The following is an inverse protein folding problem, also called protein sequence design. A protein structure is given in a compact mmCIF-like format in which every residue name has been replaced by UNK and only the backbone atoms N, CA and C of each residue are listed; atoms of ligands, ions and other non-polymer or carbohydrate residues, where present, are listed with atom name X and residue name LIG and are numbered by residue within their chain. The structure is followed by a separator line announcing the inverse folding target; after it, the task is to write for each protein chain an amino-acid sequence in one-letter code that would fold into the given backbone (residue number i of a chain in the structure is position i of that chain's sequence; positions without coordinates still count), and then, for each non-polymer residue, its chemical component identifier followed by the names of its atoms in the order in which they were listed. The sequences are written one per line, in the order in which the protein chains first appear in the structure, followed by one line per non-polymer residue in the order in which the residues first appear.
data_IF_184470900639
#
_entry.id   IF_184470900639
#
_cell.length_a   1.000
_cell.length_b   1.000
_cell.length_c   1.000
_cell.angle_alpha   90.00
_cell.angle_beta   90.00
_cell.angle_gamma   90.00
#
_symmetry.space_group_name_H-M   'P 1'
#
loop_
_entity.id
_entity.type
_entity.pdbx_description
1 polymer ?
#
# COMPACT_ATOMS: atom_id res chain seq x y z
N UNK A 1 -16.94 23.27 32.89
CA UNK A 1 -16.62 21.89 32.67
C UNK A 1 -17.02 21.20 30.28
N UNK A 2 -16.95 21.43 29.44
CA UNK A 2 -17.32 21.32 28.34
C UNK A 2 -16.57 19.64 28.01
N UNK A 3 -17.32 18.51 28.35
CA UNK A 3 -16.89 17.35 28.17
C UNK A 3 -15.96 17.11 26.80
N UNK A 4 -14.64 16.35 26.74
CA UNK A 4 -14.22 16.28 25.51
C UNK A 4 -14.50 14.69 25.42
N UNK A 5 -15.15 14.99 24.10
CA UNK A 5 -15.36 13.48 23.41
C UNK A 5 -14.15 12.80 22.80
N UNK A 6 -14.01 11.37 22.81
CA UNK A 6 -12.86 11.08 21.82
C UNK A 6 -13.84 10.12 21.01
N UNK A 7 -13.38 10.29 19.57
CA UNK A 7 -13.36 9.33 19.16
C UNK A 7 -12.18 8.32 18.58
N UNK A 8 -12.73 6.70 19.40
CA UNK A 8 -12.09 5.61 18.54
C UNK A 8 -12.09 5.40 17.95
N UNK A 9 -10.88 5.22 16.79
CA UNK A 9 -10.97 4.32 15.21
C UNK A 9 -9.73 3.75 15.59
N UNK A 10 -10.21 2.29 14.09
CA UNK A 10 -8.86 1.64 14.63
C UNK A 10 -7.91 1.95 13.16
N UNK A 11 -6.97 2.35 12.87
CA UNK A 11 -6.43 2.86 11.60
C UNK A 11 -5.18 1.91 11.12
N UNK A 12 -4.60 1.36 10.36
CA UNK A 12 -3.54 0.26 10.26
C UNK A 12 -3.12 -0.50 10.92
N UNK A 13 -4.21 -0.83 12.23
CA UNK A 13 -3.94 -2.15 13.25
C UNK A 13 -3.89 -0.85 14.55
N UNK A 14 -3.49 0.24 14.69
CA UNK A 14 -3.62 1.29 15.84
C UNK A 14 -4.51 1.76 16.18
N UNK A 15 -4.83 1.91 17.65
CA UNK A 15 -6.49 2.42 17.74
C UNK A 15 -5.47 3.86 18.51
N UNK A 16 -5.85 4.61 17.46
CA UNK A 16 -6.26 5.91 16.94
C UNK A 16 -7.45 6.81 18.04
N UNK A 17 -7.18 7.42 19.09
CA UNK A 17 -7.59 8.05 19.75
C UNK A 17 -8.13 9.54 19.36
N UNK A 18 -8.75 10.17 18.30
CA UNK A 18 -9.28 11.98 18.33
C UNK A 18 -10.23 12.60 18.95
N UNK A 19 -9.48 13.71 20.02
CA UNK A 19 -10.52 14.73 20.82
C UNK A 19 -11.04 15.49 19.88
N UNK A 20 -12.36 15.05 19.71
CA UNK A 20 -13.01 16.58 19.45
C UNK A 20 -14.09 17.11 19.74
N UNK A 21 -14.26 18.50 19.41
CA UNK A 21 -15.01 19.39 20.48
C UNK A 21 -16.51 18.79 20.67
N UNK A 22 -17.13 18.06 20.11
CA UNK A 22 -18.54 17.80 19.62
C UNK A 22 -18.80 16.50 18.60
N UNK A 23 -19.79 15.20 19.20
CA UNK A 23 -19.96 14.51 18.36
C UNK A 23 -21.48 14.27 18.26
N UNK A 24 -22.16 15.18 16.86
CA UNK A 24 -23.54 15.42 16.75
C UNK A 24 -24.33 14.41 15.62
N UNK A 25 -23.83 13.54 14.99
CA UNK A 25 -24.74 12.27 14.27
C UNK A 25 -23.54 11.56 13.12
N UNK A 26 -23.72 10.02 12.92
CA UNK A 26 -23.38 9.46 12.10
C UNK A 26 -24.10 9.48 10.92
N UNK A 27 -23.30 9.79 9.57
CA UNK A 27 -24.25 9.88 8.31
C UNK A 27 -23.69 8.97 7.38
N UNK A 28 -24.47 8.00 6.70
CA UNK A 28 -23.89 7.33 5.49
C UNK A 28 -24.05 7.72 4.14
N UNK A 29 -22.66 7.89 3.51
CA UNK A 29 -22.81 9.10 2.28
C UNK A 29 -22.04 8.22 1.64
N UNK A 30 -22.79 8.25 0.00
CA UNK A 30 -22.57 7.46 -0.99
C UNK A 30 -21.47 8.38 -1.66
N UNK A 31 -20.27 7.52 -2.12
CA UNK A 31 -18.79 7.94 -2.95
C UNK A 31 -19.60 8.77 -4.15
N UNK A 32 -20.64 8.75 -4.75
CA UNK A 32 -21.24 9.81 -5.86
C UNK A 32 -21.48 11.55 -5.45
N UNK A 33 -21.54 11.36 -4.24
CA UNK A 33 -22.22 12.92 -3.61
C UNK A 33 -21.32 12.99 -2.76
N UNK A 34 -19.93 12.95 -2.53
CA UNK A 34 -18.75 13.17 -2.39
C UNK A 34 -18.00 14.29 -3.79
N UNK A 35 -17.98 15.50 -3.36
CA UNK A 35 -17.45 16.61 -4.70
C UNK A 35 -15.83 17.02 -4.10
N UNK A 36 -14.92 17.47 -5.09
CA UNK A 36 -13.91 17.61 -4.60
C UNK A 36 -13.76 19.10 -4.14
N UNK A 37 -13.31 19.66 -2.82
CA UNK A 37 -13.11 20.30 -2.18
C UNK A 37 -13.08 21.76 -3.22
N UNK A 38 -13.77 23.10 -3.06
CA UNK A 38 -13.91 24.27 -3.88
C UNK A 38 -11.91 24.50 -3.11
N UNK A 39 -11.63 24.88 -4.47
CA UNK A 39 -10.26 25.87 -4.08
C UNK A 39 -9.55 26.84 -2.81
N UNK A 40 -10.85 27.67 -2.74
CA UNK A 40 -10.90 28.23 -1.20
C UNK A 40 -10.85 27.64 -0.10
N UNK A 41 -11.17 26.63 -0.11
CA UNK A 41 -11.63 25.60 1.52
C UNK A 41 -9.49 24.46 1.25
N UNK A 42 -9.67 24.52 -0.05
CA UNK A 42 -8.48 23.64 0.03
C UNK A 42 -6.80 24.20 -0.07
N UNK A 43 -6.41 25.64 -0.21
CA UNK A 43 -5.93 26.99 -0.22
C UNK A 43 -5.87 27.13 1.51
N UNK A 44 -7.00 26.76 2.70
CA UNK A 44 -7.29 27.72 3.67
C UNK A 44 -6.95 26.07 4.85
N UNK A 45 -6.97 25.41 4.02
CA UNK A 45 -6.77 23.95 4.96
C UNK A 45 -5.52 22.60 4.40
N UNK A 46 -4.92 23.67 3.46
CA UNK A 46 -3.64 23.22 3.45
C UNK A 46 -3.85 21.82 2.83
N UNK A 47 -4.98 21.15 1.95
CA UNK A 47 -5.05 19.99 1.66
C UNK A 47 -5.65 18.63 2.20
N UNK A 48 -5.73 19.49 3.49
CA UNK A 48 -6.26 18.36 4.82
C UNK A 48 -7.83 17.42 4.29
N UNK A 49 -8.36 17.95 3.51
CA UNK A 49 -9.95 17.74 3.20
C UNK A 49 -9.88 16.69 1.83
N UNK A 50 -9.73 15.54 1.77
CA UNK A 50 -10.63 14.84 0.56
C UNK A 50 -11.71 15.04 -0.58
N UNK A 51 -12.49 15.71 0.15
CA UNK A 51 -13.99 15.89 0.06
C UNK A 51 -15.21 17.30 0.62
N UNK A 52 -16.43 16.95 0.11
CA UNK A 52 -17.13 17.92 0.62
C UNK A 52 -18.42 17.33 0.41
N UNK A 53 -19.06 17.32 0.95
CA UNK A 53 -20.73 17.39 1.19
C UNK A 53 -21.86 17.78 1.18
N UNK A 54 -22.54 18.46 0.32
CA UNK A 54 -23.53 19.04 0.99
C UNK A 54 -24.66 18.42 1.67
N UNK A 55 -25.02 18.93 3.12
CA UNK A 55 -26.38 18.75 3.42
C UNK A 55 -27.00 19.86 3.37
N UNK A 56 -28.26 19.07 4.76
CA UNK A 56 -29.27 19.80 4.26
C UNK A 56 -28.85 21.26 5.04
N UNK A 57 -29.44 22.35 4.22
CA UNK A 57 -29.67 24.21 4.80
C UNK A 57 -28.71 24.42 4.11
N UNK A 58 -28.07 24.24 3.28
CA UNK A 58 -26.82 24.98 2.46
C UNK A 58 -25.54 24.35 3.07
N UNK A 59 -25.42 23.32 4.23
CA UNK A 59 -23.77 22.91 5.07
C UNK A 59 -23.43 22.75 3.74
N UNK A 60 -22.00 22.52 4.17
CA UNK A 60 -21.46 21.64 4.14
C UNK A 60 -20.44 20.62 4.72
N UNK A 61 -20.34 19.52 5.00
CA UNK A 61 -19.82 18.68 5.43
C UNK A 61 -18.36 18.24 4.79
N UNK A 62 -17.09 18.80 5.62
CA UNK A 62 -15.64 18.11 4.89
C UNK A 62 -15.57 16.72 5.79
N UNK A 63 -14.79 16.02 4.42
CA UNK A 63 -14.17 14.80 4.95
C UNK A 63 -12.94 15.35 4.84
N UNK A 64 -12.36 14.88 5.84
CA UNK A 64 -10.96 15.14 6.80
C UNK A 64 -9.84 14.15 6.06
N UNK A 65 -9.03 14.54 5.46
CA UNK A 65 -7.85 13.33 5.11
C UNK A 65 -7.05 13.12 6.14
N UNK A 66 -7.61 12.38 7.30
CA UNK A 66 -7.37 11.35 8.25
C UNK A 66 -5.85 10.72 8.06
N UNK A 67 -5.25 10.24 6.70
CA UNK A 67 -4.54 9.29 6.28
C UNK A 67 -3.07 10.67 6.07
N UNK A 68 -3.25 11.24 5.66
CA UNK A 68 -2.46 12.82 4.98
C UNK A 68 -1.97 13.17 6.80
N UNK A 69 -2.81 13.42 7.49
CA UNK A 69 -3.05 14.47 9.18
C UNK A 69 -1.88 13.31 9.78
N UNK A 70 -2.44 11.94 9.66
CA UNK A 70 -1.62 11.14 10.49
C UNK A 70 -0.10 10.86 9.98
N UNK A 71 0.09 11.48 8.98
CA UNK A 71 1.37 11.64 8.41
C UNK A 71 2.14 12.35 8.66
N UNK A 72 1.41 13.77 8.62
CA UNK A 72 2.49 14.93 9.03
C UNK A 72 2.37 15.13 10.31
N UNK A 73 1.14 14.48 11.46
CA UNK A 73 1.96 14.15 12.59
C UNK A 73 3.05 13.38 13.09
N UNK A 74 4.04 12.74 12.23
CA UNK A 74 4.94 11.64 12.30
C UNK A 74 4.64 10.41 12.67
N UNK A 75 3.09 10.05 13.01
CA UNK A 75 2.58 8.75 13.35
C UNK A 75 2.97 7.75 12.68
N UNK A 76 3.10 7.63 11.84
CA UNK A 76 3.91 7.04 10.66
C UNK A 76 5.04 6.24 11.54
N UNK A 77 5.61 6.82 12.24
CA UNK A 77 6.87 6.32 13.28
C UNK A 77 5.92 4.92 14.19
N UNK A 78 5.16 5.26 14.64
CA UNK A 78 3.93 4.51 15.41
C UNK A 78 3.46 3.56 14.66
N UNK A 79 3.78 3.21 13.28
CA UNK A 79 3.34 2.42 12.84
C UNK A 79 4.38 0.88 12.49
N UNK A 80 5.34 1.13 13.22
CA UNK A 80 6.67 0.30 13.59
C UNK A 80 7.59 0.54 12.43
N UNK A 81 7.67 1.60 11.63
CA UNK A 81 8.88 1.86 10.75
C UNK A 81 10.80 1.93 11.16
N UNK A 82 10.70 2.91 12.54
CA UNK A 82 11.67 2.59 13.06
C UNK A 82 12.46 1.77 13.92
N UNK A 83 11.46 0.93 14.65
CA UNK A 83 12.11 0.54 15.94
C UNK A 83 12.01 -0.89 15.87
N UNK A 84 11.14 -1.52 14.93
CA UNK A 84 10.29 -3.28 15.01
C UNK A 84 11.09 -3.97 13.72
N UNK A 85 12.10 -3.63 13.20
CA UNK A 85 12.54 -4.35 12.34
C UNK A 85 13.93 -5.59 12.69
N UNK A 86 13.52 -6.37 13.74
CA UNK A 86 14.83 -7.15 14.28
C UNK A 86 15.97 -7.38 13.58
N UNK A 87 17.22 -7.14 14.07
CA UNK A 87 18.53 -7.33 13.47
C UNK A 87 19.02 -8.84 12.80
N UNK A 88 18.23 -9.82 13.91
CA UNK A 88 18.00 -11.00 13.43
C UNK A 88 17.49 -11.33 12.28
N UNK A 89 16.88 -11.01 11.38
CA UNK A 89 16.64 -11.31 9.90
C UNK A 89 17.37 -11.85 9.19
N UNK A 90 16.86 -12.60 8.54
CA UNK A 90 18.32 -13.25 7.49
C UNK A 90 18.02 -12.55 6.01
N UNK A 91 19.12 -11.93 6.00
CA UNK A 91 19.20 -10.81 4.51
C UNK A 91 19.78 -11.48 3.51
N UNK A 92 18.89 -11.45 2.45
CA UNK A 92 19.59 -12.39 1.40
C UNK A 92 19.86 -11.43 0.09
N UNK A 93 20.03 -10.88 0.00
CA UNK A 93 20.30 -9.36 -1.20
C UNK A 93 19.50 -8.39 -0.62
N UNK A 94 19.38 -7.50 -2.25
CA UNK A 94 18.80 -6.25 -2.32
C UNK A 94 18.52 -6.31 -3.58
N UNK A 95 17.26 -6.32 -3.46
CA UNK A 95 15.98 -6.61 -4.22
C UNK A 95 15.60 -5.03 -5.20
N UNK A 96 14.41 -4.94 -5.90
CA UNK A 96 13.97 -4.40 -6.86
C UNK A 96 12.74 -4.85 -6.47
N UNK A 97 11.87 -4.07 -6.16
CA UNK A 97 9.93 -5.07 -5.95
C UNK A 97 9.32 -3.64 -6.58
N UNK A 98 8.63 -4.39 -6.51
CA UNK A 98 6.85 -3.33 -7.34
C UNK A 98 5.79 -3.43 -6.08
N UNK A 99 5.53 -2.49 -5.63
CA UNK A 99 4.33 -2.09 -4.94
C UNK A 99 2.88 -1.32 -5.11
N UNK A 100 2.00 -2.13 -5.12
CA UNK A 100 0.94 -1.50 -5.64
C UNK A 100 -0.54 -1.42 -4.36
N UNK A 101 -0.50 -0.40 -4.21
CA UNK A 101 -1.56 -0.22 -2.80
C UNK A 101 -2.25 1.32 -3.40
N UNK A 102 -3.68 1.38 -3.06
CA UNK A 102 -4.42 2.63 -3.87
C UNK A 102 -4.09 4.15 -2.50
N UNK A 103 -4.01 3.59 -1.19
CA UNK A 103 -3.52 4.37 -0.22
C UNK A 103 -2.23 4.92 -0.32
N UNK A 104 -1.81 5.94 -0.75
CA UNK A 104 -0.84 6.75 -0.98
C UNK A 104 0.17 6.68 0.72
N UNK A 105 -0.25 6.53 1.81
CA UNK A 105 0.60 6.74 3.34
C UNK A 105 0.27 4.84 3.37
N UNK A 106 -0.16 4.29 3.22
CA UNK A 106 0.18 2.37 3.27
C UNK A 106 1.46 2.53 2.24
N UNK A 107 1.41 3.23 1.19
CA UNK A 107 2.62 2.62 -0.24
C UNK A 107 3.91 3.45 0.48
N UNK A 108 3.86 4.84 1.14
CA UNK A 108 4.56 5.48 1.87
C UNK A 108 5.26 4.41 2.70
N UNK A 109 4.53 4.29 3.53
CA UNK A 109 5.28 2.74 4.96
C UNK A 109 6.21 1.91 4.31
N UNK A 110 4.91 0.95 3.54
CA UNK A 110 5.87 -0.21 2.90
C UNK A 110 7.40 0.49 2.14
N UNK A 111 7.06 1.43 1.16
CA UNK A 111 7.92 1.52 0.39
C UNK A 111 9.40 2.27 1.55
N UNK A 112 9.09 2.81 2.91
CA UNK A 112 10.09 3.48 3.60
C UNK A 112 10.56 2.29 4.12
N UNK A 113 9.71 0.93 4.49
CA UNK A 113 10.11 0.26 5.30
C UNK A 113 11.41 -1.05 4.49
N UNK A 114 10.70 -0.95 3.02
CA UNK A 114 11.71 -1.92 2.31
C UNK A 114 13.17 -0.80 1.36
N UNK A 115 13.02 -0.01 1.80
CA UNK A 115 14.17 1.29 1.01
C UNK A 115 15.18 1.06 2.74
N UNK A 116 14.68 0.89 3.74
CA UNK A 116 15.44 1.21 5.05
C UNK A 116 16.01 -0.37 5.09
N UNK A 117 15.75 -1.38 4.72
CA UNK A 117 16.09 -2.80 4.55
C UNK A 117 16.98 -2.79 3.09
N UNK A 118 17.07 -1.63 2.20
CA UNK A 118 18.45 -1.80 1.46
C UNK A 118 17.45 -2.10 -0.46
N UNK A 119 16.59 -2.40 -0.34
CA UNK A 119 15.69 -2.41 -1.54
C UNK A 119 15.09 -1.26 -2.23
N UNK A 120 15.32 -1.51 -3.73
CA UNK A 120 14.88 -0.23 -4.53
C UNK A 120 13.35 -0.40 -4.71
N UNK A 121 12.47 0.16 -4.82
CA UNK A 121 10.88 0.08 -4.92
C UNK A 121 10.44 0.83 -6.14
N UNK A 122 9.44 0.43 -6.89
CA UNK A 122 8.51 0.99 -7.79
C UNK A 122 7.26 1.07 -7.08
N UNK A 123 6.86 2.36 -7.09
CA UNK A 123 5.64 2.65 -6.75
C UNK A 123 4.41 2.57 -7.97
N UNK A 124 2.75 2.04 -7.43
CA UNK A 124 2.06 1.92 -8.96
C UNK A 124 0.37 2.28 -7.67
N UNK A 125 -0.76 2.96 -8.13
CA UNK A 125 -1.47 2.86 -7.43
C UNK A 125 -2.85 2.56 -7.46
N UNK A 126 -2.55 1.61 -8.73
CA UNK A 126 -3.40 0.57 -8.64
C UNK A 126 -3.31 -0.57 -10.23
N UNK A 127 -3.66 -1.36 -9.91
CA UNK A 127 -3.39 -2.53 -10.95
C UNK A 127 -2.97 -2.07 -12.38
N UNK A 128 -3.53 -1.22 -12.65
CA UNK A 128 -3.49 -0.48 -14.43
C UNK A 128 -2.21 -0.12 -14.15
N UNK A 129 -1.60 0.70 -13.52
CA UNK A 129 -0.41 2.10 -13.50
C UNK A 129 0.48 0.61 -12.96
N UNK A 130 0.21 -0.68 -12.31
CA UNK A 130 0.73 -1.63 -12.07
C UNK A 130 1.60 -2.14 -13.45
N UNK A 131 0.91 -2.78 -14.31
CA UNK A 131 1.29 -3.22 -15.46
C UNK A 131 2.05 -2.23 -16.31
N UNK A 132 1.81 -0.89 -16.65
CA UNK A 132 2.04 0.27 -17.44
C UNK A 132 3.69 0.06 -16.90
N UNK A 133 3.78 0.00 -15.23
CA UNK A 133 5.18 -0.01 -15.04
C UNK A 133 6.04 -1.28 -15.35
N UNK A 134 5.66 -2.78 -15.21
CA UNK A 134 5.83 -3.78 -15.96
C UNK A 134 6.31 -3.65 -17.24
N UNK A 135 5.34 -3.19 -17.93
CA UNK A 135 5.64 -2.90 -19.39
C UNK A 135 7.33 -1.82 -19.87
N UNK A 136 7.43 -0.72 -19.03
CA UNK A 136 8.22 -0.11 -19.40
C UNK A 136 9.85 -0.94 -18.46
N UNK A 137 9.58 -1.75 -17.55
CA UNK A 137 10.29 -1.96 -17.02
C UNK A 137 11.22 -3.29 -18.04
N UNK A 138 10.26 -3.87 -18.50
CA UNK A 138 9.91 -4.98 -19.42
C UNK A 138 11.17 -4.38 -20.81
N UNK A 139 10.78 -3.43 -21.24
CA UNK A 139 11.09 -2.44 -22.31
C UNK A 139 12.29 -2.16 -22.34
N UNK A 140 13.46 -1.84 -20.56
CA UNK A 140 14.16 -1.60 -20.83
C UNK A 140 15.02 -2.80 -20.47
N UNK A 141 14.72 -3.51 -20.19
CA UNK A 141 14.98 -5.09 -19.96
C UNK A 141 15.30 -5.83 -21.38
N UNK A 142 14.78 -5.32 -22.04
CA UNK A 142 14.43 -5.99 -23.97
C UNK A 142 15.73 -4.96 -24.66
N UNK A 143 16.00 -3.80 -24.17
CA UNK A 143 17.15 -3.02 -24.43
C UNK A 143 18.66 -3.01 -23.67
N UNK A 144 18.47 -3.27 -23.01
CA UNK A 144 19.98 -4.29 -22.00
C UNK A 144 19.74 -5.65 -22.46
N UNK A 145 18.98 -5.94 -22.94
CA UNK A 145 19.77 -7.18 -23.64
C UNK A 145 19.46 -8.59 -22.18
N UNK A 146 18.56 -8.21 -21.06
CA UNK A 146 18.50 -8.87 -19.32
C UNK A 146 17.25 -9.02 -19.95
N UNK A 147 17.10 -10.19 -18.29
CA UNK A 147 15.73 -11.35 -18.20
C UNK A 147 15.18 -9.88 -17.53
N UNK A 148 13.18 -9.57 -17.67
CA UNK A 148 12.88 -8.88 -16.51
C UNK A 148 12.85 -9.08 -15.06
N UNK A 149 13.45 -10.16 -14.49
CA UNK A 149 13.50 -10.62 -13.45
C UNK A 149 14.90 -9.70 -12.64
N UNK A 150 15.90 -8.96 -13.29
CA UNK A 150 16.83 -8.58 -13.24
C UNK A 150 16.54 -6.64 -13.18
N UNK A 151 15.75 -6.40 -13.57
CA UNK A 151 14.83 -5.23 -13.16
C UNK A 151 13.94 -5.50 -11.72
N UNK A 152 12.44 -6.43 -11.89
CA UNK A 152 12.01 -6.46 -10.87
C UNK A 152 12.16 -7.95 -9.81
N UNK A 153 12.02 -7.94 -9.27
CA UNK A 153 12.59 -9.35 -8.27
C UNK A 153 10.92 -9.99 -7.58
N UNK A 154 10.35 -8.93 -7.27
CA UNK A 154 9.05 -9.34 -6.19
C UNK A 154 8.10 -8.34 -6.73
N UNK A 155 6.87 -8.44 -6.81
CA UNK A 155 5.44 -7.90 -6.66
C UNK A 155 4.63 -7.67 -5.12
N UNK A 156 4.47 -6.22 -4.60
CA UNK A 156 3.52 -6.59 -3.66
C UNK A 156 2.42 -5.72 -3.75
N UNK A 157 1.30 -6.91 -3.57
CA UNK A 157 -0.32 -5.68 -4.33
C UNK A 157 -1.16 -5.70 -3.28
N UNK A 158 -2.00 -4.72 -3.02
CA UNK A 158 -2.83 -4.82 -2.20
C UNK A 158 -4.21 -5.44 -2.88
N UNK A 159 -5.16 -5.48 -2.67
CA UNK A 159 -6.19 -6.24 -3.27
C UNK A 159 -7.65 -5.30 -3.57
N UNK A 160 -7.84 -4.33 -2.44
CA UNK A 160 -9.03 -3.16 -3.08
C UNK A 160 -8.71 -2.52 -3.46
N UNK A 161 -8.15 -2.16 -4.39
CA UNK A 161 -7.66 -1.20 -5.53
C UNK A 161 -8.67 -0.46 -6.49
N UNK A 162 -9.05 0.87 -6.59
CA UNK A 162 -10.06 1.55 -7.57
C UNK A 162 -9.02 0.74 -9.15
N UNK A 163 -10.92 0.81 -10.22
CA UNK A 163 -9.97 0.49 -11.74
C UNK A 163 -9.87 -0.90 -11.83
N UNK A 164 -8.73 -1.70 -10.93
CA UNK A 164 -8.10 -2.75 -11.09
C UNK A 164 -7.50 -2.91 -9.71
N UNK A 165 -8.44 -3.95 -9.29
CA UNK A 165 -8.23 -4.85 -8.04
C UNK A 165 -6.66 -5.74 -8.06
N UNK A 166 -6.18 -6.10 -7.21
CA UNK A 166 -5.18 -6.92 -7.11
C UNK A 166 -5.03 -8.23 -7.77
N UNK A 167 -6.34 -9.11 -7.68
CA UNK A 167 -6.39 -9.95 -7.81
C UNK A 167 -6.58 -9.97 -9.60
N UNK A 168 -7.20 -9.26 -10.07
CA UNK A 168 -7.25 -9.24 -11.25
C UNK A 168 -5.62 -8.96 -11.76
N UNK A 169 -5.22 -7.96 -11.60
CA UNK A 169 -3.96 -7.85 -11.54
C UNK A 169 -2.54 -9.06 -11.79
N UNK A 170 -2.91 -9.90 -10.39
CA UNK A 170 -1.81 -10.86 -10.28
C UNK A 170 -2.60 -12.07 -11.17
N UNK A 171 -3.78 -11.61 -11.74
CA UNK A 171 -3.86 -13.28 -12.55
C UNK A 171 -3.11 -12.62 -13.84
N UNK A 172 -3.70 -11.60 -14.33
CA UNK A 172 -2.56 -10.87 -15.62
C UNK A 172 -1.42 -11.22 -15.73
N UNK A 173 -0.69 -10.99 -14.44
CA UNK A 173 0.95 -11.20 -14.59
C UNK A 173 1.10 -12.45 -14.84
N UNK A 174 0.41 -13.55 -14.03
CA UNK A 174 0.42 -15.10 -13.91
C UNK A 174 0.12 -15.59 -15.55
N UNK A 175 -0.74 -14.68 -15.98
CA UNK A 175 -0.52 -15.39 -17.90
C UNK A 175 0.03 -14.80 -18.25
N UNK A 176 0.81 -13.98 -18.26
CA UNK A 176 1.49 -13.27 -19.27
C UNK A 176 3.01 -14.26 -18.88
N UNK A 177 3.68 -14.73 -20.03
CA UNK A 177 4.57 -15.76 -20.63
C UNK A 177 5.82 -14.83 -19.74
N UNK A 178 5.66 -14.05 -19.90
CA UNK A 178 7.01 -12.98 -19.49
C UNK A 178 7.46 -12.58 -17.74
N UNK A 179 5.52 -12.24 -17.25
CA UNK A 179 5.46 -11.62 -16.03
C UNK A 179 5.54 -13.02 -14.95
N UNK A 180 4.90 -14.12 -15.31
CA UNK A 180 4.70 -14.78 -14.42
C UNK A 180 6.08 -15.47 -13.84
N UNK A 181 7.04 -15.73 -14.36
CA UNK A 181 8.54 -15.77 -13.21
C UNK A 181 8.40 -14.74 -12.09
N UNK A 182 7.69 -13.65 -12.16
CA UNK A 182 7.89 -12.81 -11.37
C UNK A 182 6.79 -12.98 -9.52
N UNK A 183 7.27 -13.58 -8.65
CA UNK A 183 6.60 -13.79 -7.77
C UNK A 183 5.56 -13.13 -6.98
N UNK A 184 4.67 -12.81 -6.89
CA UNK A 184 3.30 -12.01 -6.12
C UNK A 184 2.98 -12.40 -4.92
N UNK A 185 3.15 -11.10 -3.91
CA UNK A 185 2.66 -11.10 -2.56
C UNK A 185 1.56 -10.67 -2.35
N UNK A 186 0.25 -11.12 -2.27
CA UNK A 186 -0.77 -10.15 -2.11
C UNK A 186 -0.78 -9.48 -0.15
N UNK A 187 -0.79 -8.25 -0.48
CA UNK A 187 -1.10 -7.73 0.81
C UNK A 187 -2.72 -7.69 1.50
N UNK A 188 -3.23 -8.27 2.27
CA UNK A 188 -4.80 -7.48 2.62
C UNK A 188 -4.45 -7.00 4.04
N UNK A 189 -5.49 -5.96 4.10
CA UNK A 189 -6.00 -5.80 5.21
C UNK A 189 -6.61 -6.73 6.00
N UNK A 190 -7.86 -7.39 5.28
CA UNK A 190 -8.60 -8.45 5.83
C UNK A 190 -8.45 -9.61 6.02
N UNK A 191 -8.44 -10.25 7.03
CA UNK A 191 -8.16 -11.49 8.08
C UNK A 191 -9.25 -12.66 7.32
N UNK A 192 -9.73 -12.43 6.39
CA UNK A 192 -10.80 -13.23 5.91
C UNK A 192 -10.30 -14.30 5.01
N UNK A 193 -10.77 -16.14 5.59
CA UNK A 193 -10.22 -17.02 4.38
C UNK A 193 -10.75 -17.35 3.21
N UNK A 194 -11.92 -16.54 2.88
CA UNK A 194 -12.11 -16.46 1.80
C UNK A 194 -11.22 -15.40 0.43
N UNK A 195 -10.63 -14.65 1.55
CA UNK A 195 -9.80 -13.92 0.71
C UNK A 195 -7.85 -14.85 0.35
N UNK A 196 -8.23 -15.50 1.27
CA UNK A 196 -6.81 -16.45 1.24
C UNK A 196 -6.98 -17.43 0.29
N UNK A 197 -8.23 -18.05 0.03
CA UNK A 197 -8.53 -19.08 -0.91
C UNK A 197 -8.50 -18.25 -2.20
N UNK A 198 -8.91 -17.17 -2.49
CA UNK A 198 -8.68 -16.13 -3.97
C UNK A 198 -7.44 -15.97 -4.49
N UNK A 199 -6.65 -15.92 -3.34
CA UNK A 199 -5.19 -15.22 -3.73
C UNK A 199 -4.23 -17.00 -4.06
N UNK A 200 -4.96 -18.33 -3.48
CA UNK A 200 -4.25 -19.41 -4.23
C UNK A 200 -5.00 -19.93 -5.74
N UNK A 201 -6.44 -18.99 -5.93
CA UNK A 201 -6.78 -19.33 -7.41
C UNK A 201 -6.37 -18.46 -8.19
N UNK A 202 -5.74 -17.48 -7.93
CA UNK A 202 -4.87 -16.41 -8.94
C UNK A 202 -2.88 -16.72 -8.94
N UNK A 203 -2.73 -17.89 -8.45
CA UNK A 203 -1.54 -18.47 -8.50
C UNK A 203 -0.56 -17.21 -7.47
N UNK A 204 -0.76 -16.51 -6.79
CA UNK A 204 -0.44 -15.51 -5.94
C UNK A 204 0.74 -16.28 -4.99
N UNK A 205 1.85 -15.70 -4.86
CA UNK A 205 3.51 -16.75 -4.19
C UNK A 205 3.44 -17.18 -2.56
N UNK A 206 2.43 -15.62 -2.26
CA UNK A 206 2.30 -15.68 -0.96
C UNK A 206 1.14 -14.31 -0.51
N UNK A 207 0.84 -14.33 0.88
CA UNK A 207 -0.08 -13.44 1.29
C UNK A 207 0.67 -13.18 2.96
N UNK A 208 0.08 -11.94 2.93
CA UNK A 208 0.35 -10.75 3.89
C UNK A 208 -0.58 -10.49 5.03
N UNK A 209 -1.44 -11.05 5.41
CA UNK A 209 -2.64 -11.09 6.31
C UNK A 209 -1.89 -9.80 7.34
N UNK A 210 -2.83 -8.70 7.63
CA UNK A 210 -2.82 -7.59 7.83
C UNK A 210 -0.95 -7.47 8.15
N UNK A 211 -0.85 -5.75 8.28
CA UNK A 211 0.46 -5.49 7.71
C UNK A 211 1.38 -5.36 9.01
N UNK A 212 2.55 -6.12 8.97
CA UNK A 212 3.66 -5.46 10.17
C UNK A 212 5.28 -5.92 9.33
N UNK A 213 5.91 -5.15 9.77
CA UNK A 213 7.37 -4.84 8.99
C UNK A 213 7.81 -6.10 9.00
N UNK A 214 8.37 -7.16 9.73
CA UNK A 214 9.00 -8.12 10.58
C UNK A 214 8.65 -9.29 8.95
N UNK A 215 7.26 -9.35 9.00
CA UNK A 215 6.80 -10.46 8.56
C UNK A 215 7.10 -10.05 6.98
N UNK A 216 6.72 -8.82 6.35
CA UNK A 216 7.25 -8.21 5.23
C UNK A 216 8.36 -8.43 4.88
N UNK A 217 9.66 -8.21 5.48
CA UNK A 217 10.48 -8.34 5.78
C UNK A 217 11.25 -9.75 5.37
N UNK A 218 10.48 -10.80 6.50
CA UNK A 218 10.47 -12.21 5.87
C UNK A 218 10.60 -12.98 4.80
N UNK A 219 8.87 -11.82 4.01
CA UNK A 219 8.57 -12.82 2.99
C UNK A 219 9.10 -11.93 1.96
N UNK A 220 9.75 -10.89 2.20
CA UNK A 220 10.76 -10.51 0.98
C UNK A 220 11.76 -10.97 0.43
N UNK A 221 12.95 -11.53 1.48
CA UNK A 221 13.57 -12.37 1.14
C UNK A 221 13.58 -13.64 1.14
N UNK A 222 12.01 -14.37 1.56
CA UNK A 222 12.02 -15.45 1.28
C UNK A 222 11.71 -15.50 -0.37
N UNK A 223 10.68 -14.63 -0.86
CA UNK A 223 10.29 -15.29 -2.03
C UNK A 223 10.68 -14.43 -3.10
N UNK A 224 11.67 -13.09 -2.77
CA UNK A 224 12.27 -12.32 -4.07
C UNK A 224 13.41 -13.24 -4.90
N UNK A 225 13.50 -13.12 -6.01
CA UNK A 225 14.18 -13.80 -7.10
C UNK A 225 15.48 -13.60 -6.72
N UNK A 226 16.20 -14.19 -6.75
CA UNK A 226 17.91 -14.01 -6.29
C UNK A 226 18.51 -13.83 -7.85
N UNK A 227 19.42 -13.10 -7.88
CA UNK A 227 20.04 -13.50 -9.11
C UNK A 227 20.91 -14.45 -9.46
N UNK A 228 21.12 -14.85 -10.55
CA UNK A 228 21.58 -16.11 -10.47
C UNK A 228 23.45 -15.49 -10.22
N UNK A 229 23.96 -14.44 -10.35
CA UNK A 229 25.37 -14.61 -10.27
C UNK A 229 25.76 -13.75 -8.78
N UNK A 230 25.15 -14.22 -7.55
CA UNK A 230 25.51 -13.81 -6.08
C UNK A 230 25.99 -15.21 -5.64
N UNK A 231 26.16 -16.19 -6.25
CA UNK A 231 26.37 -17.61 -5.67
C UNK A 231 27.81 -17.83 -5.58
N UNK A 232 28.92 -17.09 -6.02
CA UNK A 232 29.91 -16.96 -6.33
C UNK A 232 31.12 -16.02 -5.82
N UNK A 233 30.69 -15.34 -4.55
CA UNK A 233 32.09 -14.74 -3.97
C UNK A 233 32.21 -15.78 -2.38
N UNK A 234 33.04 -16.54 -2.61
CA UNK A 234 33.51 -16.84 -1.36
C UNK A 234 33.42 -17.04 -0.22
#
# INVERSE_FOLDING_TARGET
NAGKYVIVMEFLRETVGVIVHDAKRIRRIKWTDIKKPPPSIEERLGGKIVGVVEIEDGNLLLLLDFEGILDELGMIKIFGVEEDIPEEIERQGRFKILILDDSPVARKIIRKILEKDGHTVYEAANGIEGLEVLHKLLKQAEEEESDITDFVQLIISDIEMPGMDGLTFTKKVKEHPVFAKIPVIINTSLSDKATVDKAKFVQADAHLVKFDAPDLIKLVHKYALKKQNEKEEV
#
